data_IF_211564926851
#
_entry.id   IF_211564926851
#
_cell.length_a   1.000
_cell.length_b   1.000
_cell.length_c   1.000
_cell.angle_alpha   90.00
_cell.angle_beta   90.00
_cell.angle_gamma   90.00
#
_symmetry.space_group_name_H-M   'P 1'
#
loop_
_entity.id
_entity.type
_entity.pdbx_description
1 polymer ?
#
# COMPACT_ATOMS: atom_id res chain seq x y z
N UNK A 1 -29.57 21.34 -9.13
CA UNK A 1 -29.50 20.14 -7.94
C UNK A 1 -28.24 18.87 -8.56
N UNK A 2 -27.42 18.94 -7.40
CA UNK A 2 -26.27 17.81 -8.21
C UNK A 2 -27.07 16.68 -8.03
N UNK A 3 -26.94 15.24 -8.94
CA UNK A 3 -27.03 14.38 -8.33
C UNK A 3 -26.53 13.24 -7.07
N UNK A 4 -27.12 12.71 -6.49
CA UNK A 4 -26.29 12.15 -5.44
C UNK A 4 -25.27 11.59 -5.85
N UNK A 5 -25.66 10.76 -6.75
CA UNK A 5 -24.78 9.72 -7.64
C UNK A 5 -22.74 10.65 -7.49
N UNK A 6 -22.97 11.69 -7.95
CA UNK A 6 -21.79 12.54 -8.01
C UNK A 6 -20.78 12.14 -6.99
N UNK A 7 -21.45 12.73 -5.91
CA UNK A 7 -21.10 12.80 -4.51
C UNK A 7 -20.84 11.34 -4.20
N UNK A 8 -21.81 10.27 -4.53
CA UNK A 8 -21.07 8.74 -4.00
C UNK A 8 -19.37 8.69 -5.06
N UNK A 9 -19.28 8.90 -6.26
CA UNK A 9 -18.25 8.43 -6.76
C UNK A 9 -17.21 9.12 -6.40
N UNK A 10 -16.90 10.64 -6.04
CA UNK A 10 -16.12 10.99 -5.60
C UNK A 10 -15.62 10.87 -4.12
N UNK A 11 -16.80 10.09 -3.31
CA UNK A 11 -16.64 8.88 -1.82
C UNK A 11 -15.77 8.07 -1.89
N UNK A 12 -16.26 6.90 -3.08
CA UNK A 12 -15.58 5.97 -3.37
C UNK A 12 -14.06 6.12 -3.87
N UNK A 13 -14.07 7.63 -4.61
CA UNK A 13 -12.61 7.61 -5.34
C UNK A 13 -11.81 8.38 -4.44
N UNK A 14 -12.03 8.84 -2.89
CA UNK A 14 -10.94 8.97 -2.14
C UNK A 14 -11.58 8.32 -0.26
N UNK A 15 -10.75 8.11 0.13
CA UNK A 15 -11.51 7.62 1.68
C UNK A 15 -11.88 8.79 2.39
N UNK A 16 -12.59 8.42 2.94
CA UNK A 16 -12.76 9.77 4.16
C UNK A 16 -12.14 10.21 5.27
N UNK A 17 -12.14 11.08 5.26
CA UNK A 17 -10.84 11.94 5.73
C UNK A 17 -9.38 11.18 5.49
N UNK A 18 -9.62 11.21 4.28
CA UNK A 18 -8.19 11.18 3.52
C UNK A 18 -6.72 11.51 4.21
N UNK A 19 -6.16 12.45 5.25
CA UNK A 19 -4.95 12.65 5.42
C UNK A 19 -4.85 11.79 6.60
N UNK A 20 -5.99 11.73 7.41
CA UNK A 20 -5.84 10.20 8.38
C UNK A 20 -5.58 8.96 7.92
N UNK A 21 -6.12 8.39 6.90
CA UNK A 21 -6.15 7.13 6.06
C UNK A 21 -4.63 7.31 6.05
N UNK A 22 -4.10 7.95 4.85
CA UNK A 22 -2.62 8.24 4.50
C UNK A 22 -1.82 7.98 5.43
N UNK A 23 -1.86 8.71 6.80
CA UNK A 23 -1.26 8.51 7.69
C UNK A 23 -1.03 7.24 8.28
N UNK A 24 -1.77 6.74 8.11
CA UNK A 24 -1.99 5.31 8.69
C UNK A 24 -1.06 3.92 7.91
N UNK A 25 -1.25 4.32 6.59
CA UNK A 25 -0.62 3.48 5.42
C UNK A 25 0.61 3.89 5.91
N UNK A 26 0.96 5.17 5.86
CA UNK A 26 2.64 5.10 5.88
C UNK A 26 3.20 4.56 6.73
N UNK A 27 2.40 4.76 8.22
CA UNK A 27 2.95 4.37 9.34
C UNK A 27 2.85 3.07 9.04
N UNK A 28 1.92 2.25 8.79
CA UNK A 28 2.09 0.94 8.62
C UNK A 28 3.31 0.54 7.64
N UNK A 29 3.63 1.04 6.69
CA UNK A 29 4.53 0.91 5.24
C UNK A 29 5.68 0.90 5.80
N UNK A 30 6.37 2.36 6.73
CA UNK A 30 7.52 2.08 7.65
C UNK A 30 7.73 0.62 8.71
N UNK A 31 6.83 0.28 8.94
CA UNK A 31 6.54 -1.24 9.38
C UNK A 31 7.80 -2.14 8.28
N UNK A 32 7.29 -2.07 7.43
CA UNK A 32 7.67 -3.43 6.44
C UNK A 32 9.15 -3.51 6.70
N UNK A 33 9.54 -4.74 7.02
CA UNK A 33 10.94 -4.82 7.31
C UNK A 33 11.78 -4.63 5.48
N UNK A 34 13.26 -4.07 5.51
CA UNK A 34 14.03 -4.71 4.41
C UNK A 34 13.77 -6.25 3.93
N UNK A 35 13.72 -6.39 2.33
CA UNK A 35 13.80 -7.70 2.10
C UNK A 35 12.00 -8.58 2.48
N UNK A 36 11.54 -7.61 2.63
CA UNK A 36 10.12 -7.78 2.58
C UNK A 36 9.30 -7.17 1.71
N UNK A 37 7.71 -7.74 1.25
CA UNK A 37 6.69 -6.91 0.87
C UNK A 37 5.46 -7.13 0.71
N UNK A 38 4.60 -5.88 0.89
CA UNK A 38 3.10 -5.61 0.95
C UNK A 38 2.72 -5.51 -0.52
N UNK A 39 1.44 -6.15 -0.81
CA UNK A 39 0.55 -5.40 -1.66
C UNK A 39 -0.34 -4.70 -1.25
N UNK A 40 -0.63 -4.11 -2.46
CA UNK A 40 -1.77 -2.98 -2.08
C UNK A 40 -2.78 -3.14 -1.04
N UNK A 41 -3.50 -4.38 -1.29
CA UNK A 41 -4.63 -4.91 -0.88
C UNK A 41 -4.23 -5.83 0.28
N UNK A 42 -3.17 -6.37 0.21
CA UNK A 42 -2.65 -6.64 2.17
C UNK A 42 -2.31 -5.27 3.25
N UNK A 43 -1.99 -4.32 2.58
CA UNK A 43 -1.67 -2.74 3.40
C UNK A 43 -3.37 -2.41 4.08
N UNK A 44 -4.04 -2.62 2.88
CA UNK A 44 -5.45 -1.85 2.86
C UNK A 44 -6.28 -2.81 3.92
N UNK A 45 -5.50 -4.15 3.96
CA UNK A 45 -6.05 -5.39 5.46
C UNK A 45 -5.94 -5.19 6.24
N UNK A 46 -4.81 -5.07 6.10
CA UNK A 46 -4.42 -4.65 7.75
C UNK A 46 -4.67 -2.88 8.46
N UNK A 47 -5.11 -2.41 7.97
CA UNK A 47 -5.48 -1.39 8.13
C UNK A 47 -7.02 -1.07 8.50
N UNK A 48 -7.90 -1.87 7.67
CA UNK A 48 -8.97 -2.04 7.92
C UNK A 48 -9.65 -0.92 7.18
N UNK A 49 -11.36 -0.37 7.34
CA UNK A 49 -12.18 0.10 6.56
C UNK A 49 -12.36 1.71 7.46
N UNK A 50 -11.87 2.55 7.20
CA UNK A 50 -12.09 4.08 8.14
C UNK A 50 -12.96 4.10 8.31
N UNK A 51 -13.63 4.66 9.57
CA UNK A 51 -14.81 4.93 10.51
C UNK A 51 -15.90 5.05 9.17
N UNK A 52 -17.22 4.82 9.25
CA UNK A 52 -18.01 5.37 8.47
C UNK A 52 -18.45 4.79 6.71
N UNK A 53 -17.24 3.57 6.51
CA UNK A 53 -17.29 3.06 5.48
C UNK A 53 -17.78 1.90 5.43
N UNK A 54 -18.33 1.39 3.97
CA UNK A 54 -18.76 0.03 4.54
C UNK A 54 -17.98 -0.90 4.27
N UNK A 55 -17.52 -2.02 4.71
CA UNK A 55 -16.87 -3.24 4.27
C UNK A 55 -16.80 -3.71 3.17
N UNK A 56 -17.81 -3.51 2.23
CA UNK A 56 -17.81 -4.16 0.87
C UNK A 56 -17.37 -3.23 0.00
N UNK A 57 -17.81 -1.71 -0.06
CA UNK A 57 -16.93 -0.99 -0.70
C UNK A 57 -15.48 -1.17 -0.16
N UNK A 58 -14.85 -1.47 1.23
CA UNK A 58 -13.77 -1.16 1.32
C UNK A 58 -12.81 -2.39 0.68
N UNK A 59 -13.61 -3.58 0.13
CA UNK A 59 -13.24 -4.51 -0.18
C UNK A 59 -12.78 -4.19 -1.89
N UNK A 60 -13.66 -3.22 -2.35
CA UNK A 60 -13.45 -3.09 -3.57
C UNK A 60 -12.54 -1.81 -3.76
N UNK A 61 -12.26 -1.07 -2.88
CA UNK A 61 -11.74 0.13 -3.19
C UNK A 61 -10.24 0.60 -2.26
N UNK A 62 -10.49 -0.22 -1.56
CA UNK A 62 -9.41 -0.25 -0.14
C UNK A 62 -7.49 0.02 -0.93
N UNK A 63 -7.43 -1.19 -2.03
CA UNK A 63 -6.21 -1.30 -2.29
C UNK A 63 -5.66 0.19 -3.49
N UNK A 64 -7.12 0.83 -4.25
CA UNK A 64 -6.53 1.86 -4.75
C UNK A 64 -6.42 2.82 -3.89
N UNK A 65 -6.97 3.04 -2.84
CA UNK A 65 -7.02 4.37 -1.91
C UNK A 65 -5.48 4.32 -1.17
N UNK A 66 -5.22 3.14 -0.95
CA UNK A 66 -3.58 2.79 -0.46
C UNK A 66 -2.74 3.27 -1.55
N UNK A 67 -2.96 3.22 -2.90
CA UNK A 67 -1.75 3.52 -3.89
C UNK A 67 -2.03 5.18 -4.05
N UNK A 68 -3.62 5.30 -3.72
CA UNK A 68 -3.30 7.03 -3.56
C UNK A 68 -2.25 7.55 -2.51
N UNK A 69 -2.52 6.90 -1.33
CA UNK A 69 -1.16 7.37 -0.34
C UNK A 69 0.01 7.03 -0.70
N UNK A 70 0.10 5.70 -1.17
CA UNK A 70 1.96 5.86 -1.89
C UNK A 70 1.73 6.65 -2.81
N UNK A 71 1.26 7.22 -3.62
CA UNK A 71 1.70 8.42 -4.65
C UNK A 71 2.23 9.72 -3.88
N UNK A 72 1.35 9.78 -2.84
CA UNK A 72 1.94 11.22 -2.32
C UNK A 72 2.81 10.90 -0.63
N UNK A 73 3.54 9.73 -0.66
CA UNK A 73 4.02 9.35 0.41
C UNK A 73 5.26 10.13 0.94
N UNK A 74 5.74 10.43 1.98
CA UNK A 74 7.03 11.29 2.43
C UNK A 74 7.87 10.57 2.02
N UNK A 75 9.54 11.09 1.99
CA UNK A 75 10.42 10.39 1.35
C UNK A 75 10.78 9.49 2.50
N UNK A 76 10.92 9.59 3.58
CA UNK A 76 11.38 8.37 4.36
C UNK A 76 10.34 6.73 4.32
N UNK A 77 9.28 6.95 4.08
CA UNK A 77 8.18 5.58 3.77
C UNK A 77 9.10 4.79 2.50
N UNK A 78 9.17 3.29 2.59
CA UNK A 78 9.51 2.44 1.78
C UNK A 78 8.99 2.50 0.82
N UNK A 79 8.40 3.18 0.19
CA UNK A 79 7.15 2.61 -0.99
C UNK A 79 7.61 1.84 -1.65
N UNK A 80 8.91 1.35 -2.12
CA UNK A 80 8.80 0.39 -3.03
C UNK A 80 8.73 -1.45 -2.57
N UNK A 81 8.23 -1.16 -0.95
CA UNK A 81 8.08 -2.45 -0.64
C UNK A 81 6.57 -2.74 -0.65
N UNK A 82 5.75 -1.61 -1.41
CA UNK A 82 3.98 -1.98 -1.41
C UNK A 82 4.28 -2.25 -3.19
N UNK A 83 3.83 -3.78 -3.52
CA UNK A 83 3.76 -3.73 -4.60
C UNK A 83 2.14 -4.51 -5.34
N UNK A 84 1.99 -4.58 -6.40
CA UNK A 84 0.68 -4.98 -6.97
C UNK A 84 0.12 -6.57 -6.75
N UNK A 85 -1.02 -6.93 -6.87
CA UNK A 85 -1.32 -8.30 -6.10
C UNK A 85 -0.66 -9.55 -6.91
N UNK A 86 -0.36 -9.09 -8.38
CA UNK A 86 0.61 -9.99 -8.83
C UNK A 86 1.78 -10.13 -8.81
N UNK A 87 2.37 -9.43 -8.06
CA UNK A 87 4.06 -9.59 -7.47
C UNK A 87 5.10 -8.90 -8.43
N UNK A 88 4.33 -7.98 -9.13
CA UNK A 88 5.00 -6.83 -10.02
C UNK A 88 5.10 -5.27 -9.30
N UNK A 89 6.16 -4.65 -9.89
CA UNK A 89 6.39 -3.41 -9.39
C UNK A 89 5.77 -2.54 -10.47
N UNK A 90 5.52 -1.61 -9.69
CA UNK A 90 4.76 -0.04 -11.10
C UNK A 90 6.35 0.89 -11.26
N UNK A 91 5.86 0.48 -12.42
CA UNK A 91 7.08 1.19 -13.71
C UNK A 91 5.86 2.67 -13.65
N UNK A 92 6.41 3.92 -13.21
CA UNK A 92 6.23 4.81 -13.18
C UNK A 92 6.87 5.97 -14.29
N UNK A 93 6.42 5.92 -14.99
CA UNK A 93 7.29 6.95 -16.43
C UNK A 93 7.18 8.37 -15.65
N UNK A 94 8.15 8.90 -15.41
CA UNK A 94 9.16 10.34 -15.29
C UNK A 94 9.30 10.16 -13.38
N UNK A 95 9.19 9.02 -12.53
CA UNK A 95 9.05 8.78 -11.40
C UNK A 95 10.92 8.66 -10.55
N UNK A 96 11.21 10.19 -10.70
CA UNK A 96 12.59 10.43 -10.18
C UNK A 96 14.12 9.43 -10.80
N UNK A 97 13.84 8.59 -11.64
CA UNK A 97 14.76 7.48 -11.86
C UNK A 97 15.48 6.43 -11.36
N UNK A 98 14.49 6.30 -9.92
CA UNK A 98 15.28 5.47 -8.92
C UNK A 98 13.82 4.32 -9.08
N UNK A 99 14.26 3.00 -9.95
CA UNK A 99 13.99 1.69 -10.22
C UNK A 99 13.54 1.05 -8.63
N UNK A 100 11.92 0.95 -9.10
CA UNK A 100 11.76 0.05 -7.69
C UNK A 100 12.25 -1.63 -7.50
N UNK A 101 12.41 -1.83 -8.32
CA UNK A 101 12.64 -2.89 -8.64
C UNK A 101 14.12 -3.12 -8.30
N UNK A 102 15.05 -2.23 -8.81
CA UNK A 102 16.90 -1.89 -8.02
C UNK A 102 16.39 -1.82 -6.76
N UNK A 103 16.08 -1.33 -5.94
CA UNK A 103 15.63 -1.10 -4.40
C UNK A 103 14.91 -2.06 -3.63
N UNK A 104 14.41 -3.05 -4.44
CA UNK A 104 13.67 -4.50 -3.71
C UNK A 104 15.18 -5.23 -4.11
N UNK A 105 15.50 -5.28 -5.28
CA UNK A 105 16.85 -5.81 -5.22
C UNK A 105 18.03 -5.98 -4.33
N UNK A 106 18.15 -4.32 -4.34
CA UNK A 106 19.18 -4.15 -3.11
C UNK A 106 19.07 -4.88 -1.72
N UNK A 107 17.61 -5.26 -1.51
CA UNK A 107 17.31 -5.80 -0.55
C UNK A 107 17.41 -7.26 -0.37
N UNK A 108 17.51 -7.52 -1.34
CA UNK A 108 17.70 -9.29 -1.19
C UNK A 108 16.29 -9.94 -2.21
N UNK A 109 15.63 -8.81 -2.48
CA UNK A 109 14.38 -9.39 -3.22
C UNK A 109 14.84 -9.91 -4.74
N UNK A 110 14.49 -11.17 -5.06
CA UNK A 110 14.80 -11.61 -6.23
C UNK A 110 13.62 -11.96 -6.76
N UNK A 111 13.58 -11.35 -8.31
CA UNK A 111 12.77 -11.74 -9.09
C UNK A 111 12.59 -12.44 -10.15
N UNK A 112 11.21 -13.03 -10.72
CA UNK A 112 11.74 -14.03 -11.66
C UNK A 112 11.67 -14.24 -13.40
N UNK A 113 11.47 -14.49 -14.04
CA UNK A 113 11.42 -14.74 -15.62
C UNK A 113 10.59 -13.75 -16.02
N UNK A 114 9.63 -13.67 -14.91
CA UNK A 114 8.38 -12.68 -15.66
C UNK A 114 8.31 -11.42 -15.06
N UNK A 115 9.51 -11.29 -13.92
CA UNK A 115 9.69 -9.88 -13.60
C UNK A 115 8.63 -9.39 -11.98
N UNK A 116 8.32 -10.68 -11.72
CA UNK A 116 7.64 -11.21 -10.45
C UNK A 116 8.06 -11.56 -9.16
N UNK A 117 7.73 -11.06 -7.89
CA UNK A 117 8.42 -11.34 -6.71
C UNK A 117 7.36 -12.60 -6.61
N UNK A 118 7.96 -13.91 -5.55
CA UNK A 118 7.39 -14.93 -5.13
C UNK A 118 6.98 -14.16 -3.67
N UNK A 119 5.43 -13.81 -4.01
CA UNK A 119 4.79 -13.29 -2.71
C UNK A 119 4.35 -14.78 -1.73
N UNK A 120 4.67 -15.83 -1.78
CA UNK A 120 4.42 -16.61 -0.65
C UNK A 120 5.36 -16.34 0.17
N UNK A 121 7.22 -16.09 -0.68
CA UNK A 121 8.79 -15.65 0.15
C UNK A 121 8.96 -14.71 0.54
N UNK A 122 8.50 -13.62 -0.46
CA UNK A 122 9.00 -12.54 -0.17
C UNK A 122 7.36 -11.10 1.16
N UNK A 123 6.87 -12.01 0.73
CA UNK A 123 5.13 -11.47 1.86
C UNK A 123 5.48 -11.22 3.57
N UNK A 124 5.18 -9.66 3.70
CA UNK A 124 4.92 -9.47 5.19
C UNK A 124 3.57 -9.34 5.72
N UNK A 125 3.21 -10.31 7.02
CA UNK A 125 1.91 -10.20 6.92
C UNK A 125 1.67 -9.46 7.93
N UNK A 126 2.43 -8.36 8.27
CA UNK A 126 1.89 -7.65 9.14
C UNK A 126 2.93 -7.45 10.36
N UNK A 127 2.55 -6.31 11.89
CA UNK A 127 3.05 -6.51 13.07
C UNK A 127 2.93 -7.83 13.64
N UNK A 128 4.37 -8.35 14.00
CA UNK A 128 3.96 -9.67 14.73
C UNK A 128 3.39 -9.16 15.89
N UNK A 129 3.02 -10.20 16.95
CA UNK A 129 2.63 -9.94 18.16
C UNK A 129 3.46 -10.01 18.99
N UNK A 130 4.51 -10.70 18.45
CA UNK A 130 5.69 -10.80 19.58
C UNK A 130 6.32 -9.50 19.43
N UNK A 131 6.49 -8.68 18.44
CA UNK A 131 7.02 -7.53 18.87
C UNK A 131 6.59 -6.64 19.80
N UNK A 132 7.67 -6.19 20.21
CA UNK A 132 7.55 -4.94 21.42
C UNK A 132 6.72 -3.70 20.43
N UNK A 133 5.87 -3.66 21.36
CA UNK A 133 4.53 -2.10 20.81
C UNK A 133 5.33 -0.80 20.85
N UNK A 134 6.10 -0.37 19.79
CA UNK A 134 7.04 0.59 20.35
C UNK A 134 6.62 1.44 19.51
N UNK A 135 5.46 1.53 19.31
CA UNK A 135 4.94 2.78 17.89
C UNK A 135 3.36 3.42 19.16
N UNK A 136 3.60 3.39 20.35
CA UNK A 136 2.72 4.10 20.96
C UNK A 136 3.23 5.55 22.02
#
# INVERSE_FOLDING_TARGET
MNPPAIRQAQHYISPPKREQFNHKVWALVRQIPPGKVCTYGQVAALIGPPPGTDPKSYLAFGARWVGGAMAACPQDVPWQRVINSQGKVSLRPGGGGIDQRELLESEGVIFDDHNRVDLKTYSWSGPSEDQPQDYH
#
